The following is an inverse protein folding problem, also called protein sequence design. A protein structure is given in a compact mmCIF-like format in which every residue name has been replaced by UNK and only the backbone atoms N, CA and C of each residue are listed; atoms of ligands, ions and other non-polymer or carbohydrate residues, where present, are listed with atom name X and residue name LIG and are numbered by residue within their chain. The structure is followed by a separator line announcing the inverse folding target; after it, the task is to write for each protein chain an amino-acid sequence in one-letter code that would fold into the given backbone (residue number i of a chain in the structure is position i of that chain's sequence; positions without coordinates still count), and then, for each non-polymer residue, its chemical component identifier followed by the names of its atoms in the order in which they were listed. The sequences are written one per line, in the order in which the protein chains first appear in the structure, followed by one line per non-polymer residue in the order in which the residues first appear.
data_IF_899320483199
#
_entry.id   IF_899320483199
#
_cell.length_a   1.000
_cell.length_b   1.000
_cell.length_c   1.000
_cell.angle_alpha   90.00
_cell.angle_beta   90.00
_cell.angle_gamma   90.00
#
_symmetry.space_group_name_H-M   'P 1'
#
loop_
_entity.id
_entity.type
_entity.pdbx_description
1 polymer ?
#
# COMPACT_ATOMS: atom_id res chain seq x y z
N UNK A 1 -41.46 -11.40 -48.61
CA UNK A 1 -40.53 -12.27 -47.47
C UNK A 1 -41.29 -10.75 -46.28
N UNK A 2 -40.97 -11.54 -45.66
CA UNK A 2 -42.58 -11.25 -44.65
C UNK A 2 -42.48 -9.82 -43.63
N UNK A 3 -43.85 -9.92 -43.06
CA UNK A 3 -44.34 -8.55 -42.41
C UNK A 3 -44.51 -8.88 -40.78
N UNK A 4 -45.12 -7.55 -40.25
CA UNK A 4 -45.31 -7.30 -39.00
C UNK A 4 -44.94 -6.04 -38.10
N UNK A 5 -46.12 -5.61 -37.34
CA UNK A 5 -47.18 -5.36 -36.86
C UNK A 5 -47.59 -3.67 -36.73
N UNK A 6 -48.74 -3.44 -36.53
CA UNK A 6 -49.78 -3.66 -35.21
C UNK A 6 -49.18 -2.70 -34.31
N UNK A 7 -49.76 -1.74 -33.97
CA UNK A 7 -51.26 -1.24 -33.64
C UNK A 7 -51.06 0.15 -32.27
N UNK A 8 -51.55 1.42 -32.97
CA UNK A 8 -53.11 1.83 -32.27
C UNK A 8 -52.45 2.17 -30.62
N UNK A 9 -53.11 3.36 -30.10
CA UNK A 9 -54.29 4.10 -30.06
C UNK A 9 -54.61 4.69 -29.30
N UNK A 10 -54.56 6.18 -28.99
CA UNK A 10 -55.35 6.78 -28.23
C UNK A 10 -55.16 6.78 -26.64
N UNK A 11 -55.48 7.88 -25.62
CA UNK A 11 -56.19 9.13 -25.57
C UNK A 11 -56.28 9.62 -24.27
N UNK A 12 -56.61 10.99 -23.84
CA UNK A 12 -56.80 11.50 -23.09
C UNK A 12 -55.84 12.15 -22.04
N UNK A 13 -56.14 13.60 -21.95
CA UNK A 13 -56.68 14.58 -21.70
C UNK A 13 -57.00 15.20 -20.30
N UNK A 14 -56.77 16.35 -20.12
CA UNK A 14 -57.68 17.31 -19.18
C UNK A 14 -56.70 17.16 -17.35
N UNK A 15 -56.44 18.19 -16.79
CA UNK A 15 -56.92 19.29 -16.03
C UNK A 15 -57.87 18.66 -15.15
N UNK A 16 -57.48 19.44 -14.08
CA UNK A 16 -57.41 20.95 -13.15
C UNK A 16 -57.05 20.73 -11.86
N UNK A 17 -56.87 22.24 -11.48
CA UNK A 17 -56.12 22.86 -10.33
C UNK A 17 -56.95 22.57 -9.57
N UNK A 18 -56.85 23.16 -7.95
CA UNK A 18 -57.50 23.62 -6.92
C UNK A 18 -56.71 23.56 -5.57
N UNK A 19 -56.53 24.83 -5.15
CA UNK A 19 -56.91 25.00 -3.78
C UNK A 19 -55.89 24.57 -2.72
N UNK A 20 -54.79 25.09 -2.24
CA UNK A 20 -54.39 25.33 -0.88
C UNK A 20 -55.91 26.30 0.13
N UNK A 21 -56.14 26.32 1.52
CA UNK A 21 -55.20 26.68 2.25
C UNK A 21 -55.88 26.12 3.87
N UNK A 22 -54.35 26.97 4.63
CA UNK A 22 -54.76 27.13 5.86
C UNK A 22 -54.07 25.91 7.00
N UNK A 23 -52.82 26.80 7.25
CA UNK A 23 -52.32 27.12 8.98
C UNK A 23 -52.52 25.54 9.57
N UNK A 24 -51.27 25.36 10.53
CA UNK A 24 -51.62 25.42 11.82
C UNK A 24 -49.79 25.36 12.08
N UNK A 25 -49.04 26.27 12.54
CA UNK A 25 -47.38 26.07 13.49
C UNK A 25 -47.67 25.38 14.97
N UNK A 26 -46.76 25.28 15.90
CA UNK A 26 -46.13 24.22 16.04
C UNK A 26 -45.90 24.15 17.41
N UNK A 27 -45.80 22.80 18.34
CA UNK A 27 -45.70 22.16 19.48
C UNK A 27 -44.73 21.10 19.38
N UNK A 28 -43.96 21.19 20.81
CA UNK A 28 -42.50 21.32 20.99
C UNK A 28 -41.71 19.73 21.15
N UNK A 29 -39.92 20.23 21.58
CA UNK A 29 -39.57 19.51 21.47
C UNK A 29 -39.51 18.80 23.09
N UNK A 30 -39.30 17.42 23.45
CA UNK A 30 -38.24 16.83 24.72
C UNK A 30 -38.76 15.58 24.82
N UNK A 31 -37.60 14.98 25.64
CA UNK A 31 -36.41 14.66 25.61
C UNK A 31 -35.61 13.52 25.66
N UNK A 32 -34.18 13.52 25.37
CA UNK A 32 -33.20 12.73 25.65
C UNK A 32 -33.03 11.59 27.06
N UNK A 33 -32.79 10.56 26.96
CA UNK A 33 -32.75 9.41 27.97
C UNK A 33 -31.36 9.20 27.80
N UNK A 34 -30.12 9.47 29.38
CA UNK A 34 -29.80 8.55 29.50
C UNK A 34 -29.62 8.23 30.55
N UNK A 35 -29.09 7.55 31.93
CA UNK A 35 -28.37 6.37 31.42
C UNK A 35 -28.85 5.05 32.70
N UNK A 36 -28.43 4.10 32.29
CA UNK A 36 -28.73 3.00 33.23
C UNK A 36 -27.74 2.27 33.40
N UNK A 37 -26.60 2.12 34.33
CA UNK A 37 -25.75 1.57 34.87
C UNK A 37 -26.14 -0.08 35.33
N UNK A 38 -24.69 -0.73 35.34
CA UNK A 38 -24.33 -1.64 35.92
C UNK A 38 -23.66 -2.73 35.59
N UNK A 39 -22.97 -3.38 36.40
CA UNK A 39 -21.49 -3.50 36.47
C UNK A 39 -20.54 -5.15 36.29
N UNK A 40 -19.46 -5.80 36.72
CA UNK A 40 -18.23 -5.83 36.58
C UNK A 40 -18.18 -7.00 36.15
N UNK A 41 -17.01 -7.25 34.91
CA UNK A 41 -16.05 -8.00 34.71
C UNK A 41 -14.61 -8.09 34.57
N UNK A 42 -13.89 -8.49 35.72
CA UNK A 42 -12.71 -7.95 35.30
C UNK A 42 -12.18 -9.55 34.62
N UNK A 43 -10.74 -8.84 34.38
CA UNK A 43 -9.39 -9.66 33.65
C UNK A 43 -9.05 -9.71 32.37
N UNK A 44 -7.88 -9.71 32.23
CA UNK A 44 -7.41 -9.96 31.22
C UNK A 44 -7.43 -8.89 29.47
N UNK A 45 -6.56 -8.19 29.35
CA UNK A 45 -6.43 -7.62 28.14
C UNK A 45 -5.31 -7.08 28.47
N UNK A 46 -3.94 -7.37 28.72
CA UNK A 46 -2.51 -7.01 28.63
C UNK A 46 -2.04 -7.71 27.71
N UNK A 47 -2.30 -7.63 26.60
CA UNK A 47 -1.29 -8.02 25.33
C UNK A 47 -2.15 -7.60 23.87
N UNK A 48 -2.02 -6.07 23.89
CA UNK A 48 -2.75 -5.50 22.71
C UNK A 48 -2.13 -4.05 22.94
N UNK A 49 -0.76 -3.84 22.91
CA UNK A 49 0.14 -2.40 23.38
C UNK A 49 0.93 -2.12 21.87
N UNK A 50 1.73 -2.64 20.73
CA UNK A 50 2.47 -3.26 20.16
C UNK A 50 2.04 -2.81 18.68
N UNK A 51 0.94 -2.77 18.39
CA UNK A 51 0.46 -2.91 17.08
C UNK A 51 -0.27 -1.24 16.75
N UNK A 52 -0.21 -0.36 17.59
CA UNK A 52 -0.91 0.80 17.32
C UNK A 52 0.31 1.82 17.89
N UNK A 53 1.29 1.55 17.69
CA UNK A 53 2.32 2.64 17.84
C UNK A 53 3.40 2.53 16.87
N UNK A 54 3.26 1.35 15.74
CA UNK A 54 4.37 1.21 14.82
C UNK A 54 3.86 1.36 13.61
N UNK A 55 2.90 1.40 13.40
CA UNK A 55 2.37 2.15 11.76
C UNK A 55 1.83 3.39 11.80
N UNK A 56 1.85 4.19 12.85
CA UNK A 56 2.07 5.79 12.64
C UNK A 56 2.65 6.62 12.78
N UNK A 57 3.38 6.83 11.54
CA UNK A 57 4.35 7.82 11.67
C UNK A 57 4.50 8.55 12.62
N UNK A 58 5.61 9.15 13.13
CA UNK A 58 6.10 9.97 14.01
C UNK A 58 5.02 11.26 14.32
N UNK A 59 3.93 11.68 14.50
CA UNK A 59 3.07 13.02 14.75
C UNK A 59 3.78 14.19 14.33
N UNK A 60 3.92 14.08 12.98
CA UNK A 60 4.34 15.50 12.15
C UNK A 60 3.59 16.54 13.10
N UNK A 61 4.18 17.27 13.42
CA UNK A 61 3.57 18.55 13.94
C UNK A 61 2.58 19.05 13.07
N UNK A 62 1.83 19.50 12.87
CA UNK A 62 0.34 20.06 12.03
C UNK A 62 0.49 21.08 11.60
N UNK A 63 1.45 21.95 12.12
CA UNK A 63 2.53 23.32 11.43
C UNK A 63 3.83 22.87 11.52
N UNK A 64 4.02 23.89 10.82
CA UNK A 64 5.88 24.35 11.50
C UNK A 64 5.90 25.39 11.95
N UNK A 65 4.75 26.22 12.40
CA UNK A 65 4.70 27.57 12.30
C UNK A 65 3.52 27.04 13.57
N UNK A 66 3.69 26.33 14.80
CA UNK A 66 3.24 25.94 16.46
C UNK A 66 2.64 27.00 17.07
N UNK A 67 3.04 28.41 17.07
CA UNK A 67 3.10 29.47 17.83
C UNK A 67 2.41 30.32 16.49
N UNK A 68 1.73 30.25 15.39
CA UNK A 68 0.98 31.22 14.76
C UNK A 68 -0.80 30.43 14.99
N UNK A 69 -1.42 31.58 15.06
CA UNK A 69 -2.60 31.98 15.24
C UNK A 69 -3.19 32.51 13.82
N UNK A 70 -3.71 31.85 12.53
CA UNK A 70 -4.39 32.55 11.90
C UNK A 70 -5.24 33.70 12.29
N UNK A 71 -5.32 34.93 11.85
CA UNK A 71 -5.95 36.26 12.13
C UNK A 71 -7.31 35.75 11.21
N UNK A 72 -8.30 36.41 11.82
CA UNK A 72 -9.22 36.84 11.33
C UNK A 72 -9.82 36.97 10.15
N UNK A 73 -10.14 37.09 8.72
CA UNK A 73 -9.69 37.08 7.40
C UNK A 73 -11.02 38.28 6.83
N UNK A 74 -10.44 39.32 7.22
CA UNK A 74 -11.59 40.46 6.42
C UNK A 74 -11.88 39.72 5.09
N UNK A 75 -12.98 39.79 4.61
CA UNK A 75 -13.50 39.82 3.35
C UNK A 75 -12.58 41.15 2.24
N UNK A 76 -11.73 40.28 1.20
CA UNK A 76 -11.02 41.24 0.39
C UNK A 76 -12.46 41.73 -0.70
N UNK A 77 -12.58 42.91 -1.15
CA UNK A 77 -13.20 43.82 -1.85
C UNK A 77 -12.20 43.83 -2.91
N UNK A 78 -12.70 43.16 -4.01
CA UNK A 78 -11.60 42.87 -5.40
C UNK A 78 -12.08 43.94 -6.00
N UNK A 79 -11.42 45.00 -6.92
CA UNK A 79 -11.54 46.19 -7.87
C UNK A 79 -12.02 44.94 -9.23
N UNK A 80 -12.73 45.38 -10.17
CA UNK A 80 -13.26 45.01 -11.23
C UNK A 80 -12.28 44.41 -12.59
N UNK A 81 -10.58 45.51 -11.68
CA UNK A 81 -9.65 44.73 -12.33
C UNK A 81 -9.04 43.68 -12.03
N UNK A 82 -8.83 43.59 -10.17
CA UNK A 82 -8.08 42.62 -9.72
C UNK A 82 -9.35 41.06 -10.12
N UNK A 83 -10.87 41.34 -10.56
CA UNK A 83 -11.42 40.22 -10.63
C UNK A 83 -11.23 40.07 -12.15
N UNK A 84 -10.78 40.61 -12.98
CA UNK A 84 -10.75 40.19 -14.58
C UNK A 84 -9.29 39.92 -14.81
N UNK A 85 -8.13 39.52 -13.82
CA UNK A 85 -7.03 39.22 -13.52
C UNK A 85 -7.08 37.73 -13.05
N UNK A 86 -8.14 37.87 -12.07
CA UNK A 86 -7.92 36.10 -11.52
C UNK A 86 -9.16 35.59 -12.34
N UNK A 87 -9.74 36.18 -13.15
CA UNK A 87 -10.41 35.11 -14.38
C UNK A 87 -9.26 34.67 -15.30
N UNK A 88 -8.55 35.65 -15.89
CA UNK A 88 -7.38 35.26 -16.76
C UNK A 88 -6.55 34.30 -16.06
N UNK A 89 -6.40 34.43 -14.75
CA UNK A 89 -5.14 33.78 -13.91
C UNK A 89 -5.84 32.28 -13.90
N UNK A 90 -7.30 32.20 -13.93
CA UNK A 90 -8.03 30.45 -13.62
C UNK A 90 -7.81 30.22 -14.86
N UNK A 91 -8.44 30.74 -15.91
CA UNK A 91 -8.45 30.09 -17.13
C UNK A 91 -6.98 29.91 -17.86
N UNK A 92 -6.13 30.41 -17.58
CA UNK A 92 -4.98 30.63 -18.14
C UNK A 92 -4.80 31.33 -19.71
N UNK A 93 -6.09 32.05 -20.02
CA UNK A 93 -6.38 32.73 -21.04
C UNK A 93 -7.14 33.56 -21.36
N UNK A 94 -7.30 34.62 -22.32
CA UNK A 94 -7.87 35.97 -21.86
C UNK A 94 -9.40 35.36 -22.24
N UNK A 95 -10.14 35.82 -21.73
CA UNK A 95 -11.88 35.28 -22.42
C UNK A 95 -12.21 36.17 -23.43
N UNK A 96 -11.57 37.01 -23.68
CA UNK A 96 -12.20 37.70 -24.75
C UNK A 96 -11.42 37.53 -25.99
N UNK A 97 -10.08 37.24 -25.91
CA UNK A 97 -9.22 36.42 -27.19
C UNK A 97 -10.18 34.67 -27.70
N UNK A 98 -10.49 34.55 -26.63
CA UNK A 98 -11.50 32.86 -26.65
C UNK A 98 -12.60 33.34 -27.61
N UNK A 99 -12.98 34.07 -27.03
CA UNK A 99 -14.78 35.10 -27.80
C UNK A 99 -14.23 35.22 -29.43
N UNK A 100 -13.57 35.81 -29.41
CA UNK A 100 -13.17 36.09 -30.78
C UNK A 100 -12.56 35.14 -31.64
N UNK A 101 -11.64 34.41 -31.36
CA UNK A 101 -11.72 32.95 -32.28
C UNK A 101 -13.10 32.12 -32.29
N UNK A 102 -13.61 32.07 -31.32
CA UNK A 102 -14.61 31.57 -31.66
C UNK A 102 -15.66 32.56 -32.89
N UNK A 103 -15.94 33.46 -32.38
CA UNK A 103 -16.27 34.41 -33.87
C UNK A 103 -15.87 34.34 -34.84
N UNK A 104 -14.54 34.31 -35.13
CA UNK A 104 -13.81 34.20 -36.36
C UNK A 104 -14.04 33.10 -37.36
N UNK A 105 -14.30 31.98 -36.28
CA UNK A 105 -14.18 30.30 -36.87
C UNK A 105 -15.71 29.95 -37.28
N UNK A 106 -16.41 30.75 -36.62
CA UNK A 106 -17.84 30.86 -37.23
C UNK A 106 -18.17 31.79 -38.48
N UNK A 107 -17.51 32.74 -38.47
CA UNK A 107 -17.47 33.60 -40.10
C UNK A 107 -16.60 32.59 -41.00
N UNK A 108 -15.43 31.73 -40.37
CA UNK A 108 -14.90 30.64 -41.45
C UNK A 108 -15.74 29.56 -41.96
N UNK A 109 -17.13 28.98 -40.75
CA UNK A 109 -17.77 27.94 -41.03
C UNK A 109 -19.10 28.57 -42.07
N UNK A 110 -19.18 29.78 -41.95
CA UNK A 110 -20.18 30.22 -42.71
C UNK A 110 -20.04 30.24 -44.11
N UNK A 111 -18.94 31.14 -44.13
CA UNK A 111 -17.83 31.21 -45.81
C UNK A 111 -17.88 29.98 -46.31
N UNK A 112 -17.80 28.96 -45.87
CA UNK A 112 -17.65 27.37 -46.04
C UNK A 112 -19.28 26.88 -46.46
N UNK A 113 -19.95 27.69 -45.55
CA UNK A 113 -21.10 26.85 -45.96
C UNK A 113 -21.82 27.52 -47.41
N UNK A 114 -21.49 28.66 -47.77
CA UNK A 114 -21.82 29.28 -48.43
C UNK A 114 -21.18 28.92 -49.65
N UNK A 115 -20.00 28.66 -50.27
CA UNK A 115 -18.76 28.30 -50.77
C UNK A 115 -19.44 26.77 -51.11
N UNK A 116 -19.66 25.63 -50.59
CA UNK A 116 -21.06 23.94 -50.47
C UNK A 116 -21.89 24.67 -51.06
N UNK A 117 -22.96 25.93 -50.33
CA UNK A 117 -24.12 25.39 -51.26
C UNK A 117 -23.95 26.17 -53.08
N UNK A 118 -22.98 27.33 -53.03
CA UNK A 118 -22.70 27.60 -54.08
C UNK A 118 -22.56 26.53 -55.13
N UNK A 119 -21.18 25.51 -54.53
CA UNK A 119 -20.80 24.34 -55.50
C UNK A 119 -21.95 23.60 -55.75
N UNK A 120 -22.94 23.57 -54.76
CA UNK A 120 -24.10 22.52 -54.87
C UNK A 120 -24.87 23.32 -56.05
N UNK A 121 -25.57 24.32 -56.12
CA UNK A 121 -26.34 25.26 -56.63
C UNK A 121 -25.83 24.57 -57.84
N UNK A 122 -24.12 25.23 -58.78
CA UNK A 122 -23.74 25.55 -60.07
C UNK A 122 -23.90 23.86 -60.47
N UNK A 123 -23.85 23.09 -59.82
CA UNK A 123 -23.34 21.32 -60.48
C UNK A 123 -25.11 21.46 -60.86
N UNK A 124 -26.29 21.97 -59.48
CA UNK A 124 -27.44 21.68 -60.39
C UNK A 124 -27.69 22.12 -61.82
N UNK A 125 -27.72 23.30 -61.57
CA UNK A 125 -27.90 24.19 -62.64
C UNK A 125 -27.25 23.93 -64.32
N UNK A 126 -26.69 22.78 -64.35
CA UNK A 126 -26.52 22.25 -65.56
C UNK A 126 -26.44 23.85 -66.68
N UNK A 127 -25.05 24.18 -66.53
CA UNK A 127 -24.54 25.11 -67.78
C UNK A 127 -25.12 25.40 -68.46
N UNK A 128 -26.38 27.00 -68.20
CA UNK A 128 -26.85 27.90 -68.32
C UNK A 128 -26.16 29.19 -67.71
N UNK A 129 -25.48 29.97 -68.60
CA UNK A 129 -24.88 31.12 -68.52
C UNK A 129 -26.21 32.19 -67.79
N UNK A 130 -27.41 32.18 -67.87
CA UNK A 130 -28.09 32.78 -67.30
C UNK A 130 -28.86 32.22 -65.52
N UNK A 131 -28.44 31.46 -65.47
CA UNK A 131 -28.39 30.43 -64.13
C UNK A 131 -27.64 30.35 -63.62
N UNK A 132 -26.26 30.38 -63.87
CA UNK A 132 -25.53 30.80 -63.47
C UNK A 132 -24.91 31.86 -62.60
N UNK A 133 -25.30 33.38 -63.35
CA UNK A 133 -25.40 34.33 -62.90
C UNK A 133 -26.41 34.73 -61.59
N UNK A 134 -27.63 34.09 -61.76
CA UNK A 134 -28.53 34.13 -60.82
C UNK A 134 -27.90 33.60 -59.40
N UNK A 135 -27.59 32.38 -59.40
CA UNK A 135 -26.70 31.53 -58.63
C UNK A 135 -25.77 32.21 -57.91
N UNK A 136 -25.05 33.05 -58.39
CA UNK A 136 -23.30 34.16 -57.87
C UNK A 136 -24.62 35.02 -57.08
N UNK A 137 -25.56 35.73 -57.73
CA UNK A 137 -26.53 37.05 -57.40
C UNK A 137 -26.90 36.23 -55.88
N UNK A 138 -27.32 34.81 -55.87
CA UNK A 138 -28.02 34.68 -54.31
C UNK A 138 -27.41 34.09 -53.61
N UNK A 139 -26.18 33.22 -54.24
CA UNK A 139 -25.16 33.17 -53.25
C UNK A 139 -24.47 34.42 -52.13
N UNK A 140 -24.14 35.38 -52.95
CA UNK A 140 -23.39 36.37 -52.57
C UNK A 140 -24.64 37.32 -51.86
N UNK A 141 -26.04 37.55 -51.90
CA UNK A 141 -27.07 37.62 -51.33
C UNK A 141 -27.08 36.90 -49.66
N UNK A 142 -27.09 35.40 -50.02
CA UNK A 142 -27.10 34.80 -48.92
C UNK A 142 -25.41 34.94 -47.78
N UNK A 143 -24.60 35.22 -48.51
CA UNK A 143 -23.09 35.49 -47.72
C UNK A 143 -23.43 36.70 -47.07
N UNK A 144 -23.83 38.01 -47.65
CA UNK A 144 -24.33 39.21 -46.82
C UNK A 144 -25.26 39.09 -45.67
N UNK A 145 -26.55 38.51 -46.11
CA UNK A 145 -27.31 38.11 -45.12
C UNK A 145 -26.66 37.51 -43.96
N UNK A 146 -26.45 36.25 -44.21
CA UNK A 146 -25.25 35.49 -42.88
C UNK A 146 -24.76 35.70 -41.94
N UNK A 147 -23.45 36.43 -42.99
CA UNK A 147 -22.98 37.84 -42.23
C UNK A 147 -23.14 38.83 -40.86
N UNK A 148 -24.08 39.16 -41.76
CA UNK A 148 -24.93 40.33 -41.11
C UNK A 148 -25.46 39.64 -40.06
N UNK A 149 -26.21 38.74 -39.84
CA UNK A 149 -27.04 37.86 -38.35
C UNK A 149 -26.06 37.18 -37.59
N UNK A 150 -24.51 36.51 -38.32
CA UNK A 150 -23.76 35.78 -37.18
C UNK A 150 -23.31 36.98 -36.73
N UNK A 151 -22.67 38.00 -37.38
CA UNK A 151 -22.16 39.63 -36.77
C UNK A 151 -22.87 39.50 -35.48
N UNK A 152 -24.30 39.73 -36.12
CA UNK A 152 -25.02 40.54 -34.68
C UNK A 152 -25.37 39.16 -33.44
N UNK A 153 -25.50 37.69 -34.31
CA UNK A 153 -25.74 36.77 -32.71
C UNK A 153 -24.04 36.88 -32.36
N UNK A 154 -22.94 36.86 -32.77
CA UNK A 154 -21.90 37.20 -32.15
C UNK A 154 -21.51 38.02 -31.13
N UNK A 155 -21.90 39.12 -31.45
CA UNK A 155 -22.07 40.69 -30.75
C UNK A 155 -22.55 40.31 -29.53
N UNK A 156 -23.88 40.23 -29.62
CA UNK A 156 -25.33 39.31 -27.91
C UNK A 156 -24.58 38.39 -27.61
N UNK A 157 -24.13 37.26 -28.23
CA UNK A 157 -23.05 36.30 -27.30
C UNK A 157 -22.00 36.66 -26.45
N UNK A 158 -21.06 37.05 -27.12
CA UNK A 158 -19.59 37.89 -26.50
C UNK A 158 -20.30 38.61 -25.11
N UNK A 159 -21.09 39.63 -25.59
CA UNK A 159 -21.63 40.82 -24.39
C UNK A 159 -22.13 40.06 -23.50
N UNK A 160 -23.24 38.73 -23.90
CA UNK A 160 -23.55 37.97 -22.79
C UNK A 160 -22.70 37.09 -22.00
N UNK A 161 -21.65 36.17 -22.44
CA UNK A 161 -20.56 35.85 -21.86
C UNK A 161 -19.29 36.56 -21.18
N UNK A 162 -19.39 37.99 -21.69
CA UNK A 162 -18.88 38.53 -20.83
C UNK A 162 -19.07 38.88 -19.34
N UNK A 163 -20.69 39.31 -19.33
CA UNK A 163 -21.47 39.66 -17.90
C UNK A 163 -21.73 38.66 -17.50
N UNK A 164 -21.88 37.50 -17.78
CA UNK A 164 -22.54 36.31 -16.73
C UNK A 164 -21.19 35.44 -16.84
N UNK A 165 -20.90 34.29 -17.45
CA UNK A 165 -19.95 33.15 -17.67
C UNK A 165 -18.52 33.60 -17.33
N UNK A 166 -17.88 34.43 -17.77
CA UNK A 166 -16.82 35.02 -17.11
C UNK A 166 -16.40 36.34 -16.16
N UNK A 167 -17.80 36.14 -15.86
CA UNK A 167 -17.74 38.01 -14.13
C UNK A 167 -18.04 36.99 -13.18
N UNK A 168 -17.32 37.71 -12.16
CA UNK A 168 -16.91 36.84 -11.04
C UNK A 168 -18.21 37.53 -10.07
N UNK A 169 -19.07 37.43 -9.31
CA UNK A 169 -20.42 38.10 -8.43
C UNK A 169 -19.57 38.83 -7.34
N UNK A 170 -20.30 39.74 -7.06
CA UNK A 170 -20.04 41.09 -5.86
C UNK A 170 -19.84 40.13 -4.89
N UNK A 171 -19.04 40.41 -3.58
CA UNK A 171 -19.45 39.73 -2.56
C UNK A 171 -18.57 38.43 -2.33
N UNK A 172 -18.30 37.72 -3.22
CA UNK A 172 -17.44 36.27 -3.07
C UNK A 172 -16.00 36.45 -3.10
N UNK A 173 -15.58 35.77 -1.81
CA UNK A 173 -14.06 35.56 -2.12
C UNK A 173 -13.50 34.64 -3.17
N UNK A 174 -13.00 34.65 -4.12
CA UNK A 174 -12.95 33.72 -5.27
C UNK A 174 -11.11 33.22 -4.58
N UNK A 175 -11.03 31.79 -4.39
CA UNK A 175 -10.24 31.34 -3.60
C UNK A 175 -9.85 30.19 -4.72
N UNK A 176 -8.67 30.78 -5.40
CA UNK A 176 -7.97 29.82 -6.73
C UNK A 176 -7.07 28.42 -5.78
N UNK A 177 -7.39 27.56 -6.74
CA UNK A 177 -7.04 25.83 -5.89
C UNK A 177 -5.59 25.76 -5.88
N UNK A 178 -4.44 26.93 -6.36
CA UNK A 178 -3.41 26.81 -5.85
C UNK A 178 -3.01 28.20 -5.11
N UNK A 179 -4.10 29.03 -4.43
CA UNK A 179 -3.72 29.65 -3.53
C UNK A 179 -4.59 29.09 -2.23
N UNK A 180 -5.25 27.84 -2.32
CA UNK A 180 -5.60 27.30 -1.53
C UNK A 180 -4.63 26.86 -0.01
N UNK A 181 -4.31 27.24 1.04
CA UNK A 181 -3.30 27.13 1.95
C UNK A 181 -2.48 27.94 2.26
N UNK A 182 -1.98 29.01 1.19
CA UNK A 182 -1.02 29.83 1.04
C UNK A 182 -1.27 31.14 2.28
N UNK A 183 -0.98 31.25 2.91
CA UNK A 183 -1.17 31.96 4.03
C UNK A 183 0.39 33.06 4.60
N UNK A 184 -0.28 34.31 3.46
CA UNK A 184 1.23 35.59 3.45
C UNK A 184 1.40 36.30 5.17
N UNK A 185 0.08 35.94 6.19
CA UNK A 185 0.35 36.47 7.45
C UNK A 185 1.37 35.55 7.99
N UNK A 186 0.95 34.42 7.82
CA UNK A 186 2.06 33.21 8.32
C UNK A 186 3.81 33.35 7.37
N UNK A 187 3.73 33.88 6.35
CA UNK A 187 4.74 34.12 5.79
C UNK A 187 5.69 35.38 6.76
N UNK A 188 4.57 36.30 6.91
CA UNK A 188 5.15 37.75 7.71
C UNK A 188 5.61 37.41 9.33
N UNK A 189 4.97 36.15 9.77
CA UNK A 189 5.12 36.29 11.27
C UNK A 189 6.62 35.67 11.12
N UNK A 190 6.56 34.25 10.58
CA UNK A 190 8.40 34.18 10.07
C UNK A 190 9.35 35.06 9.95
N UNK A 191 8.86 35.90 9.01
CA UNK A 191 10.45 36.94 8.69
C UNK A 191 10.39 37.76 9.29
N UNK A 192 9.29 37.89 10.74
CA UNK A 192 9.31 38.99 11.67
C UNK A 192 10.17 38.24 13.01
N UNK A 193 10.44 36.80 12.95
CA UNK A 193 10.94 35.90 13.87
C UNK A 193 12.45 36.90 13.60
N UNK A 194 13.56 35.99 14.57
CA UNK A 194 14.64 36.31 14.61
C UNK A 194 15.55 35.32 14.10
N UNK A 195 16.02 35.09 12.80
CA UNK A 195 16.36 34.04 12.54
C UNK A 195 15.17 32.84 12.09
N UNK A 196 14.10 33.40 11.83
CA UNK A 196 12.56 32.67 11.39
C UNK A 196 12.72 31.45 9.91
N UNK A 197 13.09 31.99 8.86
CA UNK A 197 13.94 31.47 7.86
C UNK A 197 14.76 29.94 8.55
N UNK A 198 15.85 30.24 8.76
CA UNK A 198 16.94 29.54 9.01
C UNK A 198 16.59 28.25 9.94
N UNK A 199 15.81 28.57 10.72
CA UNK A 199 15.12 27.86 11.42
C UNK A 199 14.16 26.41 11.07
N UNK A 200 13.63 27.54 10.39
CA UNK A 200 12.43 26.41 9.46
C UNK A 200 12.86 25.52 7.86
N UNK A 201 14.30 25.92 7.34
CA UNK A 201 14.59 25.71 6.80
C UNK A 201 15.85 24.44 7.67
N UNK A 202 16.11 24.95 8.83
CA UNK A 202 16.58 23.43 9.41
C UNK A 202 15.76 22.37 10.30
N UNK A 203 14.81 23.24 10.61
CA UNK A 203 13.78 21.63 10.90
C UNK A 203 13.22 21.02 9.88
N UNK A 204 12.96 21.57 8.51
CA UNK A 204 12.84 20.76 7.18
C UNK A 204 13.55 20.25 6.83
N UNK A 205 14.98 20.20 7.30
CA UNK A 205 16.21 18.96 7.10
C UNK A 205 15.85 18.05 7.86
N UNK A 206 15.72 18.62 9.52
CA UNK A 206 15.78 17.62 10.74
C UNK A 206 14.34 16.38 10.51
N UNK A 207 13.40 17.24 9.83
CA UNK A 207 12.00 16.39 9.27
C UNK A 207 12.59 15.32 8.24
N UNK A 208 12.80 15.86 7.35
CA UNK A 208 13.16 14.70 6.39
C UNK A 208 14.68 14.00 6.87
N UNK A 209 15.67 14.12 7.78
CA UNK A 209 16.21 12.91 8.10
C UNK A 209 15.56 12.11 9.17
N UNK A 210 14.19 12.62 9.31
CA UNK A 210 13.29 11.41 10.58
C UNK A 210 12.76 10.60 9.72
N UNK A 211 12.32 11.20 8.45
CA UNK A 211 11.61 10.19 7.89
C UNK A 211 12.73 9.06 6.67
N UNK A 212 13.47 9.96 6.54
CA UNK A 212 14.23 8.78 6.04
C UNK A 212 14.92 7.66 7.37
N UNK A 213 15.17 8.25 8.62
CA UNK A 213 15.35 7.23 9.11
C UNK A 213 13.86 6.09 9.80
N UNK A 214 12.91 6.46 9.81
CA UNK A 214 12.07 5.94 9.75
C UNK A 214 11.36 4.58 8.53
N UNK A 215 12.25 5.67 7.71
CA UNK A 215 12.06 4.78 6.34
C UNK A 215 13.07 2.93 6.14
N UNK A 216 14.18 3.46 7.04
CA UNK A 216 15.10 2.07 7.44
C UNK A 216 14.86 1.66 8.73
N UNK A 217 14.25 2.27 9.43
CA UNK A 217 13.65 0.79 10.53
C UNK A 217 12.48 0.48 9.92
N UNK A 218 11.58 0.74 9.65
CA UNK A 218 10.52 -0.14 8.60
C UNK A 218 11.22 -0.93 7.60
N UNK A 219 11.93 -0.33 6.94
CA UNK A 219 12.74 -1.61 5.88
C UNK A 219 13.80 -2.85 6.99
N UNK A 220 14.13 -2.14 8.02
CA UNK A 220 14.48 -3.57 9.00
C UNK A 220 13.38 -4.13 10.00
N UNK A 221 12.66 -3.52 9.76
CA UNK A 221 11.60 -4.37 10.70
C UNK A 221 10.50 -5.41 9.87
N UNK A 222 10.85 -5.10 8.29
CA UNK A 222 9.84 -6.02 7.34
C UNK A 222 10.95 -7.20 7.11
N UNK A 223 12.45 -7.07 6.91
CA UNK A 223 13.34 -8.38 6.99
C UNK A 223 12.99 -9.10 7.90
N UNK A 224 12.89 -8.39 9.60
CA UNK A 224 13.17 -8.94 10.49
C UNK A 224 11.48 -9.89 10.80
N UNK A 225 10.68 -9.41 10.67
CA UNK A 225 9.23 -9.87 10.28
C UNK A 225 9.53 -11.18 9.47
N UNK A 226 9.92 -11.48 8.55
CA UNK A 226 10.27 -12.47 7.18
C UNK A 226 10.96 -13.38 7.83
N UNK A 227 11.97 -13.18 8.53
CA UNK A 227 13.09 -13.57 9.46
C UNK A 227 12.31 -14.60 10.61
N UNK A 228 11.24 -13.99 11.30
CA UNK A 228 10.55 -14.60 12.13
C UNK A 228 9.55 -15.44 12.10
N UNK A 229 8.68 -15.39 10.56
CA UNK A 229 7.87 -15.94 10.05
C UNK A 229 8.76 -17.34 9.00
N UNK A 230 9.48 -17.30 8.81
CA UNK A 230 10.79 -18.62 8.21
C UNK A 230 10.64 -19.40 9.54
N UNK A 231 10.88 -18.96 11.00
CA UNK A 231 11.49 -19.67 11.69
C UNK A 231 10.18 -20.14 12.48
N UNK A 232 9.00 -19.95 12.89
CA UNK A 232 7.66 -20.34 13.07
C UNK A 232 7.32 -21.03 11.84
N UNK A 233 7.36 -21.17 10.48
CA UNK A 233 7.15 -22.05 10.01
C UNK A 233 7.78 -23.38 10.26
N UNK A 234 9.32 -23.32 10.24
CA UNK A 234 10.46 -24.38 10.93
C UNK A 234 9.88 -24.83 12.23
N UNK A 235 9.37 -24.07 13.13
CA UNK A 235 8.79 -24.50 14.46
C UNK A 235 7.53 -25.80 14.57
N UNK A 236 6.65 -25.00 13.32
CA UNK A 236 5.27 -25.41 13.16
C UNK A 236 5.48 -26.87 12.36
N UNK A 237 6.60 -26.47 11.27
CA UNK A 237 6.55 -27.96 10.85
C UNK A 237 7.70 -29.18 11.71
N UNK A 238 8.31 -28.69 12.80
CA UNK A 238 8.80 -29.66 13.28
C UNK A 238 7.98 -29.93 14.80
N UNK A 239 6.87 -29.12 15.27
CA UNK A 239 6.36 -29.65 15.87
C UNK A 239 5.04 -30.57 15.29
N UNK A 240 4.82 -30.74 14.02
CA UNK A 240 4.00 -31.49 13.01
C UNK A 240 4.83 -33.04 12.96
N UNK A 241 6.14 -33.04 13.02
CA UNK A 241 6.84 -34.26 12.73
C UNK A 241 7.15 -34.79 14.15
N UNK A 242 6.88 -34.15 15.43
CA UNK A 242 7.02 -34.80 16.81
C UNK A 242 5.78 -35.12 16.87
N UNK A 243 4.70 -34.36 16.70
CA UNK A 243 2.74 -35.08 16.60
C UNK A 243 2.64 -36.23 16.11
N UNK A 244 3.28 -36.42 14.88
CA UNK A 244 3.15 -37.07 14.22
C UNK A 244 3.99 -38.67 14.82
N UNK A 245 5.25 -38.35 15.41
CA UNK A 245 5.99 -39.52 16.04
C UNK A 245 5.13 -39.96 17.45
N UNK A 246 4.56 -38.66 18.39
CA UNK A 246 3.71 -39.38 19.32
C UNK A 246 2.34 -39.63 19.35
N UNK A 247 2.13 -39.39 18.32
CA UNK A 247 0.38 -39.85 18.13
C UNK A 247 0.53 -41.81 17.11
N UNK A 248 1.72 -41.97 16.74
CA UNK A 248 2.55 -43.28 16.37
C UNK A 248 2.86 -43.83 17.25
N UNK A 249 3.60 -44.10 17.97
CA UNK A 249 3.64 -44.15 19.84
C UNK A 249 2.43 -44.50 20.15
N UNK A 250 1.83 -43.58 20.29
CA UNK A 250 -0.06 -43.83 21.10
C UNK A 250 -0.82 -45.10 20.17
N UNK A 251 -0.78 -44.92 18.76
CA UNK A 251 -1.48 -46.14 18.72
C UNK A 251 -0.83 -47.61 18.47
N UNK A 252 0.65 -47.48 18.52
CA UNK A 252 1.71 -48.69 18.76
C UNK A 252 1.29 -49.14 20.19
N UNK A 253 0.46 -48.46 21.16
CA UNK A 253 0.29 -48.82 22.54
C UNK A 253 1.50 -48.35 23.73
N UNK A 254 2.72 -47.98 23.21
CA UNK A 254 3.63 -47.49 23.61
C UNK A 254 3.80 -46.33 24.75
N UNK A 255 2.55 -45.42 24.57
CA UNK A 255 2.47 -44.39 25.28
C UNK A 255 1.86 -44.92 26.72
N UNK A 256 2.53 -44.17 27.59
CA UNK A 256 4.14 -43.32 27.57
C UNK A 256 5.13 -44.66 27.87
N UNK A 257 5.93 -43.65 26.63
CA UNK A 257 7.52 -44.72 26.59
C UNK A 257 8.15 -44.75 27.72
N UNK A 258 8.70 -43.74 28.61
CA UNK A 258 9.46 -44.12 29.52
C UNK A 258 9.13 -44.94 30.82
N UNK A 259 7.60 -45.42 31.09
CA UNK A 259 7.32 -46.61 31.71
C UNK A 259 7.93 -47.94 31.19
N UNK A 260 7.00 -47.74 29.77
CA UNK A 260 7.24 -49.36 29.32
C UNK A 260 9.30 -49.46 28.72
N UNK A 261 9.85 -48.67 28.62
CA UNK A 261 11.13 -48.63 28.29
C UNK A 261 12.04 -49.06 29.67
N UNK A 262 11.28 -48.64 30.58
CA UNK A 262 11.75 -48.51 32.01
C UNK A 262 11.85 -50.46 32.62
N UNK A 263 10.49 -50.82 31.99
CA UNK A 263 10.31 -51.99 32.33
C UNK A 263 10.93 -53.31 31.80
N UNK A 264 11.28 -52.42 30.32
CA UNK A 264 12.42 -53.07 29.55
C UNK A 264 13.66 -53.14 29.78
N UNK A 265 13.84 -52.49 30.10
CA UNK A 265 15.30 -52.08 31.23
C UNK A 265 15.53 -52.71 31.93
N UNK A 266 14.78 -52.96 33.05
CA UNK A 266 14.49 -53.78 33.98
C UNK A 266 14.33 -55.57 33.97
N UNK A 267 13.55 -55.82 32.82
CA UNK A 267 13.25 -57.31 32.16
C UNK A 267 15.03 -57.75 31.94
N UNK A 268 15.27 -56.62 31.10
CA UNK A 268 16.91 -57.03 30.66
C UNK A 268 17.65 -56.90 31.53
N UNK A 269 17.72 -56.09 32.75
CA UNK A 269 19.01 -56.20 33.74
C UNK A 269 18.44 -57.50 34.30
N UNK A 270 17.56 -57.96 34.92
CA UNK A 270 17.06 -59.63 35.42
C UNK A 270 17.16 -60.34 34.58
N UNK A 271 17.07 -60.50 33.40
CA UNK A 271 17.65 -61.40 32.60
C UNK A 271 19.40 -61.79 32.58
N UNK A 272 20.10 -60.77 32.75
CA UNK A 272 21.76 -60.47 32.86
C UNK A 272 21.48 -61.18 33.73
N UNK A 273 20.95 -60.06 35.28
CA UNK A 273 21.43 -60.92 36.22
C UNK A 273 21.10 -62.61 36.65
N UNK A 274 20.45 -62.84 35.85
CA UNK A 274 20.04 -64.60 35.62
C UNK A 274 20.80 -65.41 34.82
N UNK A 275 21.09 -64.95 33.75
CA UNK A 275 22.59 -65.17 32.94
C UNK A 275 23.89 -64.97 33.32
N UNK A 276 23.91 -64.15 34.24
CA UNK A 276 25.49 -63.93 35.20
C UNK A 276 25.68 -65.12 35.94
N UNK A 277 24.75 -65.69 36.84
CA UNK A 277 25.43 -67.07 37.35
C UNK A 277 25.47 -68.33 36.10
N UNK A 278 25.15 -68.48 34.83
CA UNK A 278 25.40 -69.51 34.08
C UNK A 278 26.44 -69.01 33.75
N UNK A 279 27.29 -67.97 32.96
CA UNK A 279 28.58 -67.75 33.38
C UNK A 279 29.35 -68.26 34.28
N UNK A 280 29.53 -69.45 34.51
CA UNK A 280 30.29 -70.88 35.11
C UNK A 280 31.74 -70.03 34.40
N UNK A 281 32.86 -70.48 35.07
CA UNK A 281 34.04 -69.67 35.26
C UNK A 281 34.88 -69.68 33.96
N UNK A 282 34.77 -68.72 32.83
CA UNK A 282 36.14 -68.22 32.04
C UNK A 282 37.21 -67.94 33.00
N UNK A 283 37.89 -69.42 33.22
CA UNK A 283 39.09 -69.61 33.57
C UNK A 283 40.17 -68.33 33.41
N UNK A 284 40.16 -67.22 34.55
CA UNK A 284 41.26 -66.65 34.58
C UNK A 284 41.95 -66.53 33.88
N UNK A 285 41.59 -65.05 33.53
CA UNK A 285 42.57 -64.46 32.42
C UNK A 285 43.72 -64.22 33.15
N UNK A 286 44.94 -65.61 33.37
CA UNK A 286 46.24 -64.63 33.16
C UNK A 286 46.49 -63.68 32.38
N UNK A 287 47.00 -62.33 32.97
CA UNK A 287 47.64 -61.48 32.44
C UNK A 287 48.41 -61.75 30.89
N UNK A 288 47.99 -61.11 30.09
CA UNK A 288 49.10 -61.70 28.60
C UNK A 288 50.27 -61.98 29.00
N UNK A 289 50.95 -62.76 28.31
CA UNK A 289 52.58 -63.35 28.15
C UNK A 289 53.02 -61.54 27.58
N UNK A 290 53.77 -61.04 28.67
CA UNK A 290 54.54 -59.45 27.83
C UNK A 290 55.08 -60.67 26.52
N UNK A 291 54.80 -60.50 25.47
CA UNK A 291 55.33 -60.89 24.24
C UNK A 291 56.69 -60.13 23.96
N UNK A 292 58.04 -61.00 24.00
CA UNK A 292 59.28 -60.14 23.35
C UNK A 292 58.90 -59.32 21.85
N UNK A 293 59.14 -58.04 21.78
CA UNK A 293 59.37 -56.75 20.89
C UNK A 293 59.69 -58.14 19.79
N UNK A 294 58.51 -58.05 18.60
CA UNK A 294 58.85 -58.52 17.27
C UNK A 294 58.14 -59.67 16.91
N UNK A 295 57.25 -60.10 17.46
CA UNK A 295 56.47 -61.32 17.27
C UNK A 295 54.85 -60.92 17.17
N UNK A 296 54.25 -61.04 15.90
CA UNK A 296 53.07 -60.72 15.68
C UNK A 296 51.67 -61.37 16.72
N UNK A 297 50.82 -61.03 17.00
CA UNK A 297 49.67 -61.57 17.88
C UNK A 297 49.16 -62.94 17.17
N UNK A 298 49.51 -62.90 16.05
CA UNK A 298 48.48 -63.95 14.78
C UNK A 298 49.77 -65.05 15.14
N UNK A 299 50.97 -64.95 15.15
CA UNK A 299 51.86 -66.65 15.12
C UNK A 299 51.79 -67.10 16.42
N UNK A 300 51.50 -66.18 17.80
CA UNK A 300 51.41 -67.39 19.09
C UNK A 300 49.97 -68.08 19.20
N UNK A 301 49.23 -68.58 17.90
CA UNK A 301 48.40 -69.04 17.94
C UNK A 301 46.48 -68.60 17.91
N UNK A 302 45.70 -69.34 17.73
CA UNK A 302 44.42 -69.31 17.79
C UNK A 302 43.84 -68.08 19.09
N UNK A 303 44.30 -68.65 19.38
CA UNK A 303 43.86 -67.90 21.13
C UNK A 303 44.67 -66.55 21.52
N UNK A 304 45.47 -66.03 21.07
CA UNK A 304 46.32 -64.83 21.17
C UNK A 304 45.97 -63.41 20.30
N UNK A 305 45.29 -64.61 18.74
CA UNK A 305 44.80 -63.66 17.60
C UNK A 305 43.23 -62.99 18.28
N UNK A 306 42.25 -64.26 18.58
CA UNK A 306 41.00 -63.60 19.40
C UNK A 306 40.94 -62.95 20.50
N UNK A 307 41.92 -63.35 21.34
CA UNK A 307 42.44 -61.96 22.43
C UNK A 307 42.35 -60.62 21.68
N UNK A 308 43.66 -60.81 21.28
CA UNK A 308 43.80 -59.35 20.12
C UNK A 308 42.50 -58.85 19.69
N UNK A 309 42.03 -59.55 18.57
CA UNK A 309 40.85 -58.75 17.76
C UNK A 309 39.58 -58.75 18.67
N UNK A 310 39.58 -59.40 19.78
CA UNK A 310 38.60 -58.91 21.35
C UNK A 310 38.59 -57.47 21.71
N UNK A 311 40.16 -57.75 22.08
CA UNK A 311 40.93 -55.73 22.30
C UNK A 311 41.09 -55.17 21.57
N UNK A 312 40.97 -54.95 20.11
CA UNK A 312 40.89 -53.89 19.15
C UNK A 312 39.20 -53.56 19.22
N UNK A 313 38.11 -54.84 19.35
CA UNK A 313 36.88 -54.42 18.42
C UNK A 313 36.21 -53.79 20.25
N UNK A 314 36.65 -53.42 21.09
CA UNK A 314 36.66 -53.10 22.06
C UNK A 314 36.86 -51.49 22.88
N UNK A 315 37.90 -51.29 22.26
CA UNK A 315 39.20 -50.19 21.80
C UNK A 315 38.44 -49.49 20.46
N UNK A 316 38.18 -49.65 19.50
CA UNK A 316 37.01 -48.69 18.48
C UNK A 316 35.85 -48.72 19.19
N UNK A 317 35.23 -49.31 19.66
CA UNK A 317 34.20 -48.67 20.36
C UNK A 317 34.17 -47.56 21.08
N UNK A 318 35.06 -47.68 21.86
CA UNK A 318 35.44 -46.15 22.88
C UNK A 318 36.16 -44.66 22.16
N UNK A 319 36.64 -44.91 21.00
CA UNK A 319 36.76 -43.72 19.83
C UNK A 319 35.94 -43.28 18.97
N UNK A 320 34.88 -42.30 19.74
CA UNK A 320 34.23 -41.26 19.05
C UNK A 320 33.10 -40.65 19.27
N UNK A 321 32.72 -39.52 20.13
CA UNK A 321 30.94 -38.96 20.25
C UNK A 321 31.04 -38.03 18.71
N UNK A 322 30.41 -38.05 18.27
CA UNK A 322 29.55 -37.97 16.75
C UNK A 322 29.47 -36.18 17.12
N UNK A 323 28.67 -35.40 18.21
CA UNK A 323 28.20 -34.51 18.76
C UNK A 323 29.32 -33.47 18.31
N UNK A 324 30.54 -33.73 19.71
CA UNK A 324 31.44 -32.63 18.86
C UNK A 324 32.02 -32.05 17.70
N UNK A 325 31.89 -32.87 16.75
CA UNK A 325 32.27 -32.56 15.70
C UNK A 325 31.36 -31.39 14.60
N UNK A 326 30.01 -32.21 15.03
CA UNK A 326 28.93 -31.06 14.73
C UNK A 326 28.91 -29.75 15.40
N UNK A 327 28.88 -29.37 16.38
CA UNK A 327 28.79 -28.44 17.50
C UNK A 327 30.57 -27.61 17.10
N UNK A 328 31.57 -28.16 16.43
CA UNK A 328 32.68 -27.60 16.22
C UNK A 328 32.47 -26.75 14.22
N UNK A 329 31.73 -27.54 13.81
CA UNK A 329 31.17 -27.33 12.46
C UNK A 329 29.88 -26.24 12.32
N UNK A 330 29.16 -26.29 13.33
CA UNK A 330 28.33 -25.58 13.36
C UNK A 330 28.35 -23.84 14.01
N UNK A 331 30.00 -23.84 14.83
CA UNK A 331 30.32 -22.46 15.63
C UNK A 331 31.51 -22.18 14.00
N UNK A 332 32.05 -23.02 13.64
CA UNK A 332 32.55 -22.37 12.10
C UNK A 332 31.49 -21.55 11.51
N UNK A 333 30.24 -22.37 11.08
CA UNK A 333 29.29 -21.76 10.25
C UNK A 333 28.90 -20.56 10.84
N UNK A 334 28.95 -20.29 12.30
CA UNK A 334 28.41 -18.67 12.82
C UNK A 334 30.01 -17.73 12.41
N UNK A 335 31.14 -18.52 12.63
CA UNK A 335 32.25 -17.04 12.23
C UNK A 335 31.84 -16.37 10.63
N UNK A 336 31.88 -17.28 10.20
CA UNK A 336 31.85 -16.97 8.45
C UNK A 336 30.57 -15.99 8.01
N UNK A 337 29.57 -16.24 8.73
CA UNK A 337 28.23 -15.44 8.45
C UNK A 337 28.43 -13.96 8.98
N UNK A 338 29.12 -14.10 10.38
CA UNK A 338 29.50 -12.68 10.76
C UNK A 338 30.37 -11.77 10.08
N UNK A 339 31.67 -12.00 9.58
CA UNK A 339 32.40 -11.27 9.27
C UNK A 339 32.34 -10.77 7.68
N UNK A 340 31.83 -11.51 6.72
CA UNK A 340 31.54 -11.04 5.66
C UNK A 340 30.70 -10.16 5.47
N UNK A 341 29.62 -9.85 6.03
CA UNK A 341 28.08 -8.95 6.75
C UNK A 341 28.97 -7.54 6.60
N UNK A 342 29.99 -7.92 7.54
CA UNK A 342 30.11 -6.34 8.27
C UNK A 342 31.26 -5.96 7.17
N UNK A 343 32.06 -6.42 6.95
CA UNK A 343 32.96 -6.22 5.53
C UNK A 343 32.43 -5.40 4.36
N UNK A 344 31.42 -6.02 4.05
CA UNK A 344 30.31 -5.25 3.03
C UNK A 344 29.84 -4.73 3.28
N UNK A 345 28.94 -3.91 4.72
CA UNK A 345 28.68 -2.96 4.76
C UNK A 345 29.76 -1.46 5.02
N UNK A 346 31.07 -1.98 5.36
CA UNK A 346 32.35 -1.16 5.85
C UNK A 346 32.63 -0.62 4.35
N UNK A 347 32.16 -1.11 3.42
CA UNK A 347 32.39 -0.61 1.66
C UNK A 347 31.16 0.16 1.51
N UNK A 348 30.04 0.18 1.90
CA UNK A 348 28.64 0.85 1.77
C UNK A 348 28.92 2.33 2.01
N UNK A 349 29.68 2.19 3.37
CA UNK A 349 29.55 3.51 3.95
C UNK A 349 31.07 4.56 3.62
N UNK A 350 31.91 4.03 2.97
CA UNK A 350 32.99 5.22 2.18
C UNK A 350 32.19 6.14 0.69
#
# INVERSE_FOLDING_TARGET
MPPRKSTGRRQSTAASAVAAPSASAPAPPAPAPTPAAKPPQAASSLASSSKHTLDDPPPVPESITWDYVPPERVPQHYTDEDKERLVHELMQFSPVSLLYDIAEHAHQTAHNTVEGVEAWAAREARVRDAEEREVEVGSHALETLLETHVDRAFDTFTAYALRNAFKVPDGVEVVMPWHKGIDFARAAHVVGLPDGEGALVARLTDLRAQVEHARLVNHRLALAEAALDRRLEIATQRRAQVGFIADSVRDAGLAPLPDKAGDVAAALRALHDKLHPLDTPTRSAKRAPDLPDGTTAWEAGRAAYLSWALGKALSSASEAPIGDRIDAAERAAHEVASKDEVDALAKIVQ
#
